data_IF_498207710242
#
_entry.id   IF_498207710242
#
_cell.length_a   1.000
_cell.length_b   1.000
_cell.length_c   1.000
_cell.angle_alpha   90.00
_cell.angle_beta   90.00
_cell.angle_gamma   90.00
#
_symmetry.space_group_name_H-M   'P 1'
#
loop_
_entity.id
_entity.type
_entity.pdbx_description
1 polymer ?
#
# COMPACT_ATOMS: atom_id res chain seq x y z
N UNK A 1 5.10 -35.48 6.13
CA UNK A 1 3.53 -35.13 5.17
C UNK A 1 3.79 -33.71 5.96
N UNK A 2 4.12 -33.03 6.65
CA UNK A 2 3.74 -31.89 7.03
C UNK A 2 5.01 -30.46 7.11
N UNK A 3 6.13 -31.06 5.79
CA UNK A 3 6.86 -29.88 5.49
C UNK A 3 6.57 -28.66 4.67
N UNK A 4 5.26 -29.45 3.33
CA UNK A 4 4.70 -28.36 2.84
C UNK A 4 4.06 -27.52 3.17
N UNK A 5 2.63 -27.69 4.39
CA UNK A 5 2.05 -26.92 5.55
C UNK A 5 2.89 -25.52 5.99
N UNK A 6 3.98 -26.23 6.26
CA UNK A 6 5.32 -25.04 7.26
C UNK A 6 5.82 -24.62 5.91
N UNK A 7 6.42 -24.55 5.01
CA UNK A 7 6.80 -23.82 3.22
C UNK A 7 5.25 -23.03 3.27
N UNK A 8 4.73 -23.24 3.26
CA UNK A 8 3.55 -22.66 2.83
C UNK A 8 3.23 -21.56 3.59
N UNK A 9 3.07 -21.84 4.85
CA UNK A 9 2.55 -21.00 5.64
C UNK A 9 3.76 -19.81 5.94
N UNK A 10 4.95 -20.14 5.95
CA UNK A 10 6.72 -19.18 5.70
C UNK A 10 6.26 -18.35 4.34
N UNK A 11 5.88 -19.12 3.47
CA UNK A 11 5.76 -18.05 2.35
C UNK A 11 4.41 -16.90 2.79
N UNK A 12 3.16 -17.29 2.90
CA UNK A 12 2.24 -16.45 3.39
C UNK A 12 2.50 -15.34 4.47
N UNK A 13 3.14 -15.83 5.32
CA UNK A 13 4.00 -14.31 6.35
C UNK A 13 5.06 -13.73 5.69
N UNK A 14 5.53 -14.22 4.63
CA UNK A 14 6.60 -13.25 3.95
C UNK A 14 6.03 -12.46 2.95
N UNK A 15 5.09 -12.80 2.35
CA UNK A 15 3.88 -12.37 1.04
C UNK A 15 3.02 -10.94 2.30
N UNK A 16 3.02 -11.54 3.17
CA UNK A 16 1.92 -10.10 4.18
C UNK A 16 3.00 -9.77 4.88
N UNK A 17 4.13 -9.54 4.73
CA UNK A 17 5.09 -8.52 5.39
C UNK A 17 5.42 -7.53 4.31
N UNK A 18 5.41 -8.23 2.77
CA UNK A 18 5.64 -7.55 1.85
C UNK A 18 4.34 -6.68 1.34
N UNK A 19 3.43 -7.30 1.73
CA UNK A 19 2.45 -6.30 1.47
C UNK A 19 2.04 -4.94 2.63
N UNK A 20 2.94 -5.44 4.14
CA UNK A 20 2.98 -4.03 4.88
C UNK A 20 3.87 -3.39 4.23
N UNK A 21 4.98 -3.37 3.87
CA UNK A 21 5.91 -2.45 3.56
C UNK A 21 5.37 -1.45 2.35
N UNK A 22 4.81 -2.54 1.27
CA UNK A 22 4.56 -1.84 0.01
C UNK A 22 2.88 -0.91 0.70
N UNK A 23 2.43 -1.32 1.44
CA UNK A 23 1.39 -0.18 2.26
C UNK A 23 1.88 0.96 3.23
N UNK A 24 3.05 0.85 3.35
CA UNK A 24 3.51 2.10 4.00
C UNK A 24 4.26 2.96 3.26
N UNK A 25 5.08 2.48 2.21
CA UNK A 25 5.51 3.26 0.99
C UNK A 25 4.42 3.80 0.10
N UNK A 26 3.51 3.44 0.17
CA UNK A 26 2.31 3.89 -0.88
C UNK A 26 1.87 4.90 -0.31
N UNK A 27 1.68 4.62 1.01
CA UNK A 27 1.25 6.13 1.93
C UNK A 27 1.65 7.23 1.98
N UNK A 28 3.28 6.62 2.43
CA UNK A 28 4.34 7.95 2.04
C UNK A 28 3.93 8.57 0.80
N UNK A 29 3.79 8.19 -0.10
CA UNK A 29 4.35 9.17 -1.38
C UNK A 29 2.98 9.21 -1.83
N UNK A 30 1.84 9.34 -1.31
CA UNK A 30 -0.14 9.27 -1.42
C UNK A 30 -0.09 10.91 -0.45
N UNK A 31 0.73 11.11 1.19
CA UNK A 31 0.57 11.56 1.64
C UNK A 31 1.25 12.78 1.34
N UNK A 32 2.61 12.56 0.68
CA UNK A 32 3.54 13.54 -0.12
C UNK A 32 2.63 14.32 -1.64
N UNK A 33 2.14 13.64 -2.37
CA UNK A 33 1.36 14.31 -3.71
C UNK A 33 0.05 15.20 -2.77
N UNK A 34 -0.16 14.81 -1.87
CA UNK A 34 -1.38 15.41 -1.33
C UNK A 34 -0.97 16.76 -0.92
N UNK A 35 0.14 16.86 -0.21
CA UNK A 35 1.09 18.09 0.63
C UNK A 35 1.29 18.92 -1.03
N UNK A 36 1.57 18.40 -2.14
CA UNK A 36 2.20 19.17 -2.71
C UNK A 36 1.07 19.68 -3.68
N UNK A 37 -0.43 18.68 -3.41
CA UNK A 37 -1.63 19.29 -4.42
C UNK A 37 -1.80 20.77 -3.29
N UNK A 38 -1.98 20.59 -1.69
CA UNK A 38 -2.45 21.60 -1.12
C UNK A 38 -2.00 22.88 -1.20
N UNK A 39 -0.50 22.61 -1.13
CA UNK A 39 0.46 24.02 -1.53
C UNK A 39 0.65 24.42 -2.93
N UNK A 40 0.33 23.67 -3.66
CA UNK A 40 0.38 24.41 -5.03
C UNK A 40 -0.46 25.45 -5.54
N UNK A 41 -0.23 26.41 -5.86
CA UNK A 41 -1.25 27.31 -6.30
C UNK A 41 -1.99 27.00 -7.52
N UNK A 42 -1.37 26.49 -8.34
CA UNK A 42 -1.61 25.63 -9.98
C UNK A 42 -0.86 24.36 -10.24
N UNK A 43 -1.64 23.14 -9.58
CA UNK A 43 -1.21 22.34 -9.67
C UNK A 43 -1.52 21.14 -11.11
N UNK A 44 -0.45 21.09 -11.40
CA UNK A 44 -0.30 20.87 -13.49
C UNK A 44 -1.39 19.46 -13.02
N UNK A 45 -2.20 19.12 -13.96
CA UNK A 45 -3.26 18.33 -14.07
C UNK A 45 -2.55 16.40 -13.86
N UNK A 46 -1.03 16.72 -14.13
CA UNK A 46 -0.20 15.67 -14.18
C UNK A 46 -0.16 14.98 -12.69
N UNK A 47 -0.08 16.03 -11.47
CA UNK A 47 0.34 16.49 -10.16
C UNK A 47 -1.42 15.47 -9.57
N UNK A 48 -2.12 16.30 -9.75
CA UNK A 48 -3.52 15.81 -9.46
C UNK A 48 -3.92 14.38 -9.78
N UNK A 49 -3.32 14.00 -11.31
CA UNK A 49 -3.50 12.42 -12.04
C UNK A 49 -2.63 11.37 -11.04
N UNK A 50 -1.17 11.62 -10.35
CA UNK A 50 -0.51 11.37 -9.82
C UNK A 50 -0.98 10.85 -8.09
N UNK A 51 -1.53 11.57 -7.76
CA UNK A 51 -1.93 11.39 -6.38
C UNK A 51 -3.37 10.63 -6.39
N UNK A 52 -4.07 10.50 -7.30
CA UNK A 52 -5.30 9.72 -7.20
C UNK A 52 -4.80 8.60 -7.75
N UNK A 53 -3.85 8.11 -8.48
CA UNK A 53 -3.35 6.95 -8.50
C UNK A 53 -2.60 6.32 -7.36
N UNK A 54 -1.55 7.18 -6.83
CA UNK A 54 -0.98 6.38 -5.56
C UNK A 54 -2.08 6.17 -4.31
N UNK A 55 -2.90 7.43 -4.17
CA UNK A 55 -4.26 6.88 -3.16
C UNK A 55 -4.99 5.56 -3.55
N UNK A 56 -5.47 5.51 -4.80
CA UNK A 56 -6.04 3.88 -5.64
C UNK A 56 -5.08 3.01 -4.88
N UNK A 57 -3.99 2.53 -5.61
CA UNK A 57 -3.10 1.64 -4.87
C UNK A 57 -3.09 1.47 -3.26
N UNK A 58 -2.92 2.28 -2.88
CA UNK A 58 -2.76 2.47 -1.16
C UNK A 58 -4.42 1.07 -0.44
N UNK A 59 -5.33 2.25 -1.30
CA UNK A 59 -6.60 2.15 -0.69
C UNK A 59 -6.91 0.31 -1.30
N UNK A 60 -6.63 0.09 -2.73
CA UNK A 60 -6.58 -1.42 -3.12
C UNK A 60 -5.62 -2.14 -2.20
N UNK A 61 -4.39 -2.23 -2.10
CA UNK A 61 -3.88 -2.62 -0.75
C UNK A 61 -4.42 -2.66 0.74
N UNK A 62 -5.07 -1.97 1.07
CA UNK A 62 -5.29 -1.54 2.34
C UNK A 62 -6.67 -2.67 2.61
N UNK A 63 -7.61 -2.83 1.42
CA UNK A 63 -8.17 -3.75 1.00
C UNK A 63 -7.87 -5.29 1.52
N UNK A 64 -7.05 -5.35 0.73
CA UNK A 64 -6.17 -6.90 0.61
C UNK A 64 -5.86 -6.99 2.03
N UNK A 65 -5.05 -5.72 2.49
CA UNK A 65 -4.84 -6.44 3.99
C UNK A 65 -5.89 -6.65 5.18
N UNK A 66 -7.13 -6.19 5.29
CA UNK A 66 -7.86 -5.96 6.03
C UNK A 66 -8.52 -7.70 5.24
N UNK A 67 -8.93 -8.32 4.35
CA UNK A 67 -9.07 -9.48 3.65
C UNK A 67 -8.36 -10.85 4.23
N UNK A 68 -6.82 -10.28 4.38
CA UNK A 68 -5.74 -11.34 4.52
C UNK A 68 -5.70 -11.02 6.27
N UNK A 69 -6.50 -10.34 7.00
CA UNK A 69 -6.31 -9.88 8.61
C UNK A 69 -4.75 -9.40 8.91
N UNK A 70 -3.68 -8.94 7.99
CA UNK A 70 -2.40 -8.66 8.63
C UNK A 70 -2.74 -8.06 9.38
N UNK A 71 -1.83 -7.98 10.31
CA UNK A 71 -2.13 -7.25 11.53
C UNK A 71 -1.38 -5.84 10.87
N UNK A 72 -2.11 -4.53 10.65
CA UNK A 72 -1.16 -3.50 10.52
C UNK A 72 -1.99 -2.26 11.61
N UNK A 73 -1.06 -2.78 12.76
CA UNK A 73 -1.18 -1.97 14.45
C UNK A 73 -2.27 -3.32 14.76
#
# INVERSE_FOLDING_TARGET
MFKKAKKKRKLRLQKDQELIQALEQIKTKAEEYETYLKNSIDSEGYVNSRARLERAKYLFLLKEARVRKTTIY
#
